data_IF_365364570760
#
_entry.id   IF_365364570760
#
_cell.length_a   1.000
_cell.length_b   1.000
_cell.length_c   1.000
_cell.angle_alpha   90.00
_cell.angle_beta   90.00
_cell.angle_gamma   90.00
#
_symmetry.space_group_name_H-M   'P 1'
#
loop_
_entity.id
_entity.type
_entity.pdbx_description
1 polymer ?
#
# COMPACT_ATOMS: atom_id res chain seq x y z
N UNK A 1 -20.75 -29.90 -1.62
CA UNK A 1 -20.34 -29.29 -3.06
C UNK A 1 -18.94 -28.96 -3.18
N UNK A 2 -18.69 -29.24 -4.31
CA UNK A 2 -17.02 -29.45 -4.74
C UNK A 2 -17.15 -27.70 -4.74
N UNK A 3 -15.82 -27.19 -4.67
CA UNK A 3 -15.66 -26.02 -5.00
C UNK A 3 -14.51 -25.92 -6.04
N UNK A 4 -15.02 -24.59 -6.84
CA UNK A 4 -14.33 -24.55 -8.11
C UNK A 4 -13.28 -23.19 -8.16
N UNK A 5 -12.20 -23.41 -8.62
CA UNK A 5 -11.17 -22.70 -8.86
C UNK A 5 -12.12 -21.35 -9.39
N UNK A 6 -12.99 -21.17 -10.35
CA UNK A 6 -13.73 -20.02 -11.11
C UNK A 6 -14.65 -19.32 -9.71
N UNK A 7 -15.47 -20.22 -8.71
CA UNK A 7 -16.08 -19.29 -7.52
C UNK A 7 -14.92 -18.72 -6.35
N UNK A 8 -14.18 -19.19 -6.36
CA UNK A 8 -12.93 -18.69 -5.50
C UNK A 8 -12.31 -17.58 -6.51
N UNK A 9 -12.10 -17.20 -7.53
CA UNK A 9 -11.38 -16.55 -8.56
C UNK A 9 -12.41 -15.35 -8.75
N UNK A 10 -13.87 -15.61 -8.22
CA UNK A 10 -14.55 -14.42 -8.54
C UNK A 10 -15.05 -13.96 -7.18
N UNK A 11 -14.43 -14.64 -5.75
CA UNK A 11 -14.17 -14.04 -4.73
C UNK A 11 -12.81 -13.42 -4.46
N UNK A 12 -12.50 -13.89 -5.22
CA UNK A 12 -11.03 -12.80 -4.94
C UNK A 12 -11.27 -11.63 -5.63
N UNK A 13 -11.85 -11.62 -6.53
CA UNK A 13 -12.15 -10.16 -7.35
C UNK A 13 -12.67 -9.20 -6.63
N UNK A 14 -13.23 -9.56 -5.63
CA UNK A 14 -13.94 -8.35 -4.72
C UNK A 14 -12.74 -7.94 -3.63
N UNK A 15 -12.03 -8.08 -3.77
CA UNK A 15 -10.44 -7.82 -2.92
C UNK A 15 -9.88 -7.20 -3.64
N UNK A 16 -9.62 -6.12 -2.70
CA UNK A 16 -9.07 -4.64 -4.00
C UNK A 16 -7.65 -4.10 -3.36
N UNK A 17 -6.66 -3.58 -3.91
CA UNK A 17 -5.72 -3.43 -3.34
C UNK A 17 -5.85 -2.05 -2.63
N UNK A 18 -5.41 -1.78 -1.04
CA UNK A 18 -5.88 -0.59 -0.08
C UNK A 18 -4.89 0.95 -1.17
N UNK A 19 -3.95 0.39 -1.85
CA UNK A 19 -2.82 1.95 -2.16
C UNK A 19 -3.63 1.91 -3.75
N UNK A 20 -3.73 1.10 -4.42
CA UNK A 20 -4.37 0.81 -5.92
C UNK A 20 -5.69 0.50 -5.85
N UNK A 21 -6.90 0.82 -5.92
CA UNK A 21 -8.18 0.55 -5.53
C UNK A 21 -8.42 -0.26 -6.92
N UNK A 22 -7.96 -1.59 -7.30
CA UNK A 22 -7.91 -2.49 -8.53
C UNK A 22 -7.86 -3.62 -7.25
N UNK A 23 -8.74 -4.55 -8.32
CA UNK A 23 -8.78 -5.91 -7.89
C UNK A 23 -7.54 -6.69 -7.84
N UNK A 24 -6.72 -7.54 -7.06
CA UNK A 24 -5.93 -8.00 -6.90
C UNK A 24 -6.14 -9.05 -7.79
N UNK A 25 -6.70 -9.47 -8.38
CA UNK A 25 -7.15 -10.43 -9.32
C UNK A 25 -6.93 -9.88 -10.77
N UNK A 26 -7.53 -8.08 -11.03
CA UNK A 26 -7.03 -7.77 -12.01
C UNK A 26 -5.60 -7.20 -11.97
N UNK A 27 -4.87 -6.94 -10.60
CA UNK A 27 -3.07 -6.72 -10.60
C UNK A 27 -2.24 -7.64 -11.27
N UNK A 28 -3.26 -9.28 -11.55
CA UNK A 28 -2.47 -10.54 -11.58
C UNK A 28 -1.35 -10.75 -10.58
N UNK A 29 -2.24 -10.47 -9.06
CA UNK A 29 -1.15 -10.74 -7.96
C UNK A 29 -1.40 -12.23 -7.67
N UNK A 30 -2.70 -12.63 -8.23
CA UNK A 30 -2.95 -13.88 -7.83
C UNK A 30 -2.30 -15.03 -8.73
N UNK A 31 -1.18 -15.91 -8.06
CA UNK A 31 -0.67 -16.83 -8.86
C UNK A 31 -1.05 -18.16 -9.54
N UNK A 32 -1.78 -18.54 -8.32
CA UNK A 32 -2.36 -20.23 -8.24
C UNK A 32 -3.03 -20.23 -7.16
N UNK A 33 -4.47 -20.99 -7.40
CA UNK A 33 -5.15 -21.63 -6.68
C UNK A 33 -5.49 -23.00 -6.72
N UNK A 34 -5.38 -23.51 -5.83
CA UNK A 34 -4.90 -24.77 -5.75
C UNK A 34 -6.37 -25.20 -4.41
N UNK A 35 -6.86 -26.20 -4.59
CA UNK A 35 -8.31 -26.73 -4.17
C UNK A 35 -8.01 -28.14 -3.83
N UNK A 36 -8.18 -28.41 -3.21
CA UNK A 36 -7.62 -30.36 -2.01
C UNK A 36 -8.69 -30.40 -2.22
N UNK A 37 -9.29 -32.22 -2.25
CA UNK A 37 -10.56 -33.23 -2.00
C UNK A 37 -11.14 -32.56 -1.43
N UNK A 38 -10.58 -32.01 0.44
CA UNK A 38 -11.28 -31.70 1.56
C UNK A 38 -11.90 -30.18 1.73
N UNK A 39 -11.93 -29.72 0.19
CA UNK A 39 -12.05 -28.42 -0.13
C UNK A 39 -11.36 -27.17 0.62
N UNK A 40 -9.91 -27.69 1.09
CA UNK A 40 -9.30 -26.43 1.57
C UNK A 40 -8.56 -25.63 0.54
N UNK A 41 -8.79 -24.62 0.14
CA UNK A 41 -7.97 -23.38 -0.71
C UNK A 41 -6.68 -23.32 -0.21
N UNK A 42 -5.47 -23.27 -1.14
CA UNK A 42 -4.30 -22.50 -1.04
C UNK A 42 -3.83 -21.85 -2.25
N UNK A 43 -3.90 -20.71 -2.16
CA UNK A 43 -4.15 -19.57 -2.46
C UNK A 43 -2.43 -19.16 -2.78
N UNK A 44 -1.78 -19.32 -3.66
CA UNK A 44 -0.21 -18.58 -3.65
C UNK A 44 -0.48 -17.14 -4.64
N UNK A 45 0.19 -16.31 -4.11
CA UNK A 45 0.30 -14.95 -4.69
C UNK A 45 1.28 -13.87 -4.05
N UNK A 46 1.58 -12.75 -4.82
CA UNK A 46 2.24 -12.21 -4.79
C UNK A 46 2.34 -10.85 -4.43
N UNK A 47 3.04 -9.46 -4.50
CA UNK A 47 2.51 -8.54 -4.07
C UNK A 47 3.53 -7.51 -4.85
N UNK A 48 3.07 -5.80 -4.67
CA UNK A 48 3.86 -4.91 -5.51
C UNK A 48 5.14 -4.49 -5.31
N UNK A 49 5.15 -4.65 -3.73
CA UNK A 49 6.34 -4.75 -3.08
C UNK A 49 6.69 -5.39 -2.13
N UNK A 50 8.32 -5.47 -1.85
CA UNK A 50 8.72 -6.34 -0.69
C UNK A 50 8.65 -5.64 0.32
N UNK A 51 8.02 -5.76 1.90
CA UNK A 51 8.54 -5.16 2.86
C UNK A 51 7.38 -4.27 3.33
N UNK A 52 5.72 -4.20 2.58
CA UNK A 52 4.46 -2.92 2.95
C UNK A 52 4.02 -3.85 3.59
N UNK A 53 3.68 -3.31 4.88
CA UNK A 53 3.02 -3.92 6.37
C UNK A 53 1.60 -3.77 6.04
N UNK A 54 1.23 -3.70 4.81
CA UNK A 54 -0.59 -3.97 4.39
C UNK A 54 -0.78 -5.15 3.59
N UNK A 55 0.32 -5.85 3.11
CA UNK A 55 0.30 -7.45 2.96
C UNK A 55 -0.54 -7.93 4.08
N UNK A 56 0.27 -7.96 5.03
CA UNK A 56 -1.15 -8.70 6.56
C UNK A 56 -2.10 -8.36 6.10
N UNK A 57 -3.13 -6.90 6.07
CA UNK A 57 -4.01 -6.79 5.90
C UNK A 57 -4.72 -7.42 4.34
N UNK A 58 -3.91 -7.48 3.37
CA UNK A 58 -4.53 -7.63 2.71
C UNK A 58 -4.70 -9.95 1.97
N UNK A 59 -3.89 -10.33 2.89
CA UNK A 59 -3.83 -11.21 3.24
C UNK A 59 -4.89 -11.83 3.62
N UNK A 60 -5.10 -11.50 4.77
CA UNK A 60 -6.39 -11.56 6.00
C UNK A 60 -7.35 -11.40 4.90
N UNK A 61 -7.71 -10.44 4.68
CA UNK A 61 -8.96 -9.66 3.49
C UNK A 61 -9.18 -11.35 2.26
N UNK A 62 -8.04 -11.71 1.44
CA UNK A 62 -7.90 -13.00 0.66
C UNK A 62 -8.71 -13.90 1.61
N UNK A 63 -8.01 -14.13 2.28
CA UNK A 63 -8.33 -15.29 3.34
C UNK A 63 -9.57 -15.43 3.63
N UNK A 64 -10.32 -14.47 4.34
CA UNK A 64 -11.79 -13.69 4.64
C UNK A 64 -12.63 -13.63 3.22
N UNK A 65 -12.54 -13.61 2.37
CA UNK A 65 -13.44 -13.53 1.10
C UNK A 65 -13.44 -14.99 1.12
N UNK A 66 -12.30 -15.89 0.40
CA UNK A 66 -12.73 -16.71 -0.05
C UNK A 66 -13.08 -17.93 0.66
N UNK A 67 -12.65 -17.63 2.28
CA UNK A 67 -13.59 -18.49 3.44
C UNK A 67 -15.35 -18.17 3.23
N UNK A 68 -15.62 -17.25 2.90
CA UNK A 68 -17.15 -16.62 2.53
C UNK A 68 -17.65 -17.69 1.42
N UNK A 69 -17.09 -18.44 0.50
CA UNK A 69 -17.16 -19.52 -0.59
C UNK A 69 -17.90 -20.42 0.04
N UNK A 70 -19.34 -20.64 -0.12
CA UNK A 70 -20.14 -22.07 0.08
C UNK A 70 -19.07 -23.37 -0.02
N UNK A 71 -19.15 -23.88 0.72
CA UNK A 71 -18.27 -25.14 1.13
C UNK A 71 -16.29 -25.08 1.31
N UNK A 72 -15.74 -24.23 1.04
CA UNK A 72 -14.69 -23.73 1.67
C UNK A 72 -14.52 -24.21 3.27
N UNK A 73 -13.32 -25.20 3.00
CA UNK A 73 -13.56 -25.88 4.86
C UNK A 73 -12.13 -24.89 5.12
N UNK A 74 -10.91 -24.66 4.67
CA UNK A 74 -9.71 -23.84 5.25
C UNK A 74 -9.32 -23.04 4.07
N UNK A 75 -8.67 -21.87 4.51
CA UNK A 75 -7.98 -21.05 3.55
C UNK A 75 -6.63 -21.09 4.12
N UNK A 76 -5.36 -20.98 3.17
CA UNK A 76 -4.03 -20.73 3.11
C UNK A 76 -3.74 -20.15 2.30
N UNK A 77 -2.82 -18.78 2.64
CA UNK A 77 -2.39 -17.83 2.08
C UNK A 77 -0.78 -17.87 1.98
N UNK A 78 -0.46 -17.98 0.63
CA UNK A 78 1.00 -18.26 0.65
C UNK A 78 1.88 -16.92 -0.38
N UNK A 79 2.59 -16.35 0.00
CA UNK A 79 3.03 -15.17 -0.46
C UNK A 79 4.03 -15.62 -0.93
N UNK A 80 4.56 -15.53 -2.64
CA UNK A 80 5.68 -15.69 -3.63
C UNK A 80 6.12 -14.41 -3.79
N UNK A 81 7.60 -14.29 -4.00
CA UNK A 81 8.18 -13.61 -4.29
C UNK A 81 8.89 -13.98 -5.82
N UNK A 82 8.72 -15.18 -6.06
CA UNK A 82 9.39 -15.50 -7.66
C UNK A 82 8.14 -16.33 -8.43
N UNK A 83 7.61 -16.37 -9.65
CA UNK A 83 8.74 -15.02 -10.31
C UNK A 83 8.28 -13.46 -9.49
N UNK A 84 8.88 -12.38 -9.72
CA UNK A 84 8.56 -11.17 -9.42
C UNK A 84 7.50 -10.65 -10.04
N UNK A 85 7.06 -9.74 -9.13
CA UNK A 85 5.56 -9.32 -10.40
C UNK A 85 6.15 -8.04 -10.98
N UNK A 86 5.47 -8.04 -12.21
CA UNK A 86 5.73 -6.89 -13.03
C UNK A 86 4.05 -5.89 -13.23
N UNK A 87 4.16 -5.04 -13.97
CA UNK A 87 3.18 -4.37 -14.52
C UNK A 87 2.47 -5.45 -16.10
N UNK A 88 3.11 -5.66 -16.64
CA UNK A 88 2.62 -6.76 -17.94
C UNK A 88 1.58 -7.74 -17.56
N UNK A 89 1.43 -8.07 -16.02
CA UNK A 89 1.03 -9.17 -15.19
C UNK A 89 -0.60 -8.94 -15.26
N UNK A 90 -0.88 -7.25 -15.30
CA UNK A 90 -2.02 -6.92 -15.20
C UNK A 90 -3.00 -6.72 -15.88
N UNK A 91 -4.57 -6.99 -16.13
CA UNK A 91 -4.84 -6.72 -16.86
C UNK A 91 -4.88 -5.73 -17.98
N UNK A 92 -5.37 -6.01 -18.89
CA UNK A 92 -5.59 -4.65 -20.10
C UNK A 92 -6.59 -3.33 -19.50
N UNK A 93 -7.77 -3.97 -18.57
CA UNK A 93 -8.46 -3.19 -18.01
C UNK A 93 -7.79 -2.65 -16.65
N UNK A 94 -6.99 -3.32 -15.79
CA UNK A 94 -6.16 -2.64 -14.76
C UNK A 94 -5.27 -1.52 -15.15
N UNK A 95 -4.83 -2.02 -16.45
CA UNK A 95 -3.40 -0.90 -17.03
C UNK A 95 -4.22 0.19 -17.48
N UNK A 96 -5.78 0.11 -17.67
CA UNK A 96 -6.29 1.48 -18.59
C UNK A 96 -6.55 2.31 -17.54
N UNK A 97 -7.47 1.94 -16.26
CA UNK A 97 -7.71 2.09 -15.28
C UNK A 97 -6.44 2.83 -14.50
N UNK A 98 -5.62 2.10 -14.73
CA UNK A 98 -3.89 2.96 -13.53
C UNK A 98 -4.22 3.95 -14.72
N UNK A 99 -3.72 3.76 -15.73
CA UNK A 99 -3.59 5.52 -16.60
C UNK A 99 -4.46 6.26 -16.58
N UNK A 100 -5.94 6.22 -16.05
CA UNK A 100 -6.41 6.95 -15.75
C UNK A 100 -6.78 7.57 -14.49
N UNK A 101 -6.02 7.20 -13.45
CA UNK A 101 -5.67 7.27 -12.22
C UNK A 101 -4.46 8.21 -12.43
N UNK A 102 -2.83 7.77 -13.25
CA UNK A 102 -2.14 8.63 -13.10
C UNK A 102 -2.38 9.89 -14.18
N UNK A 103 -3.03 10.00 -14.77
CA UNK A 103 -3.89 11.52 -15.68
C UNK A 103 -4.59 11.92 -14.87
N UNK A 104 -5.01 11.83 -13.69
CA UNK A 104 -6.17 12.39 -12.49
C UNK A 104 -5.27 12.59 -11.22
N UNK A 105 -3.92 12.74 -11.17
CA UNK A 105 -2.87 12.79 -9.79
C UNK A 105 -2.65 11.77 -8.83
N UNK A 106 -3.79 10.60 -8.80
CA UNK A 106 -3.44 9.36 -8.03
C UNK A 106 -2.30 9.15 -8.27
N UNK A 107 -1.39 9.03 -6.62
CA UNK A 107 0.13 8.73 -6.62
C UNK A 107 0.14 7.47 -6.82
N UNK A 108 1.38 7.13 -7.77
CA UNK A 108 1.91 5.53 -7.97
C UNK A 108 1.92 4.37 -6.35
N UNK A 109 1.80 3.73 -6.50
CA UNK A 109 2.21 2.30 -5.21
C UNK A 109 3.47 3.15 -4.75
N UNK A 110 3.92 3.66 -3.67
CA UNK A 110 4.83 3.90 -2.76
C UNK A 110 5.98 2.34 -2.31
N UNK A 111 7.00 2.69 -3.40
CA UNK A 111 7.85 1.65 -2.63
C UNK A 111 8.62 2.57 -1.45
N UNK A 112 7.93 1.92 -0.32
CA UNK A 112 8.72 2.38 1.19
C UNK A 112 10.18 1.43 1.49
N UNK A 113 11.09 0.94 0.80
CA UNK A 113 12.17 0.55 0.79
C UNK A 113 12.73 1.69 -0.33
N UNK A 114 12.90 2.63 -1.15
CA UNK A 114 13.48 3.35 -1.93
C UNK A 114 12.56 5.33 -1.58
N UNK A 115 11.19 4.88 -1.64
CA UNK A 115 10.91 6.31 -1.19
C UNK A 115 11.44 7.06 -0.25
N UNK A 116 11.99 8.59 -0.62
CA UNK A 116 12.34 9.76 0.07
C UNK A 116 11.45 10.70 0.15
N UNK A 117 10.77 10.49 1.18
CA UNK A 117 9.84 11.51 1.49
C UNK A 117 10.38 12.88 2.09
N UNK A 118 9.62 13.98 1.91
CA UNK A 118 10.31 15.15 1.79
C UNK A 118 8.68 15.98 2.34
N UNK A 119 9.17 16.34 3.16
CA UNK A 119 8.09 17.00 3.74
C UNK A 119 7.89 18.84 2.67
N UNK A 120 6.48 19.54 2.78
CA UNK A 120 6.65 20.64 1.85
C UNK A 120 5.36 21.27 2.82
N UNK A 121 5.00 22.33 2.71
CA UNK A 121 4.58 23.53 3.12
C UNK A 121 5.10 24.35 4.47
N UNK A 122 4.17 25.04 5.20
CA UNK A 122 4.44 25.49 6.50
C UNK A 122 4.01 25.46 7.86
N UNK A 123 4.82 25.35 8.78
CA UNK A 123 4.00 25.61 10.12
C UNK A 123 3.26 26.85 10.39
N UNK A 124 2.79 26.95 11.16
CA UNK A 124 1.59 28.42 11.79
C UNK A 124 1.56 27.40 12.91
N UNK A 125 1.41 28.76 13.85
CA UNK A 125 0.44 28.14 15.22
C UNK A 125 -0.63 29.60 15.69
N UNK A 126 -1.96 28.85 15.61
CA UNK A 126 -2.93 29.58 15.83
C UNK A 126 -3.23 30.06 16.93
N UNK A 127 -3.72 31.38 17.23
CA UNK A 127 -4.10 32.44 18.39
C UNK A 127 -4.60 31.22 19.56
N UNK A 128 -5.21 30.46 19.44
CA UNK A 128 -5.72 29.23 20.41
C UNK A 128 -4.62 28.47 20.94
N UNK A 129 -3.28 28.65 20.64
CA UNK A 129 -2.31 27.83 20.51
C UNK A 129 -1.92 26.33 19.73
N UNK A 130 -2.76 26.17 18.71
CA UNK A 130 -2.67 24.79 17.68
C UNK A 130 -1.96 25.10 16.89
N UNK A 131 -1.23 23.67 16.58
CA UNK A 131 -0.16 23.84 15.60
C UNK A 131 -1.18 23.35 14.53
N UNK A 132 -0.74 24.30 13.11
CA UNK A 132 -1.27 23.88 11.76
C UNK A 132 -0.14 23.71 10.63
N UNK A 133 0.02 22.79 9.65
CA UNK A 133 0.40 22.27 8.67
C UNK A 133 -0.17 22.91 7.52
N UNK A 134 0.47 24.07 7.07
CA UNK A 134 -0.06 24.76 5.36
C UNK A 134 0.17 24.58 4.45
N UNK A 135 -0.14 23.75 3.59
CA UNK A 135 0.17 23.81 2.03
C UNK A 135 0.60 24.54 0.98
N UNK A 136 1.06 24.21 -0.27
CA UNK A 136 1.22 25.26 -0.88
C UNK A 136 -0.48 25.65 -0.82
N UNK A 137 -1.32 25.51 -0.99
CA UNK A 137 -2.70 25.73 -1.67
C UNK A 137 -3.50 26.60 -0.84
N UNK A 138 -2.75 26.63 0.57
CA UNK A 138 -3.40 27.76 1.64
C UNK A 138 -4.09 26.52 2.64
N UNK A 139 -4.20 25.24 2.17
CA UNK A 139 -5.11 24.41 2.97
C UNK A 139 -4.18 24.17 4.45
N UNK A 140 -5.07 24.20 5.72
CA UNK A 140 -4.10 24.20 6.98
C UNK A 140 -4.73 22.69 7.55
N UNK A 141 -3.91 21.71 7.43
CA UNK A 141 -4.09 20.58 8.30
C UNK A 141 -3.60 20.63 10.15
N UNK A 142 -4.63 20.40 10.89
CA UNK A 142 -4.23 20.12 12.34
C UNK A 142 -3.22 19.19 12.71
N UNK A 143 -2.73 19.48 13.59
CA UNK A 143 -1.40 18.36 13.28
C UNK A 143 -0.97 18.66 14.91
N UNK A 144 -0.38 17.43 15.51
CA UNK A 144 0.50 17.49 16.98
C UNK A 144 2.07 17.73 16.92
N UNK A 145 2.82 17.65 18.28
CA UNK A 145 4.14 18.08 18.34
C UNK A 145 4.32 16.57 17.40
N UNK A 146 3.90 15.50 17.60
CA UNK A 146 4.75 14.38 16.79
C UNK A 146 4.50 14.19 15.25
N UNK A 147 3.25 14.71 14.68
CA UNK A 147 2.90 15.07 13.71
C UNK A 147 4.48 15.94 13.28
N UNK A 148 4.33 17.29 13.90
CA UNK A 148 5.31 18.15 13.35
C UNK A 148 7.07 17.67 13.23
N UNK A 149 7.25 16.59 14.22
CA UNK A 149 8.29 15.90 14.47
C UNK A 149 9.00 15.11 13.00
N UNK A 150 7.11 13.89 12.74
CA UNK A 150 7.53 13.12 11.37
C UNK A 150 7.56 13.93 10.79
N UNK A 151 6.86 14.90 10.49
CA UNK A 151 7.11 16.30 8.94
C UNK A 151 8.59 16.24 9.00
N UNK A 152 9.17 17.09 9.71
CA UNK A 152 10.59 17.52 9.64
C UNK A 152 11.36 16.93 9.65
N UNK A 153 11.28 15.44 10.00
CA UNK A 153 12.18 14.37 9.50
C UNK A 153 12.25 13.66 7.87
N UNK A 154 11.09 14.15 7.27
CA UNK A 154 11.01 13.47 5.98
C UNK A 154 11.44 15.10 5.17
N UNK A 155 13.00 15.21 4.92
CA UNK A 155 13.79 15.73 4.47
C UNK A 155 14.32 15.58 3.05
N UNK A 156 14.03 14.84 2.53
CA UNK A 156 14.23 14.06 1.44
C UNK A 156 15.56 13.03 1.39
N UNK A 157 15.97 12.84 2.78
CA UNK A 157 17.13 12.04 2.52
C UNK A 157 17.22 10.49 3.17
N UNK A 158 16.02 10.64 4.06
CA UNK A 158 15.85 8.80 4.98
C UNK A 158 14.41 8.38 4.04
N UNK A 159 14.93 7.12 4.17
CA UNK A 159 13.80 6.12 3.57
C UNK A 159 13.05 6.14 4.51
N UNK A 160 11.59 5.66 4.39
CA UNK A 160 10.32 5.08 4.61
C UNK A 160 10.81 4.62 6.16
N UNK A 161 11.41 3.46 5.68
CA UNK A 161 11.96 2.19 6.51
C UNK A 161 12.81 2.99 7.93
N UNK A 162 14.10 3.83 7.42
CA UNK A 162 14.36 4.60 8.40
C UNK A 162 13.60 5.48 9.29
N UNK A 163 12.66 6.14 8.59
CA UNK A 163 11.54 6.71 9.56
C UNK A 163 11.02 6.31 11.01
N UNK A 164 10.26 4.40 10.35
CA UNK A 164 9.87 3.81 11.32
C UNK A 164 10.64 3.53 11.99
N UNK A 165 12.04 3.57 11.78
CA UNK A 165 13.37 2.72 12.84
C UNK A 165 13.02 4.32 13.81
N UNK A 166 13.10 5.74 13.68
CA UNK A 166 13.13 6.41 14.73
C UNK A 166 11.95 6.59 15.50
N UNK A 167 10.99 6.07 14.83
CA UNK A 167 9.94 6.47 15.79
C UNK A 167 9.73 5.05 16.55
N UNK A 168 9.78 3.97 15.86
CA UNK A 168 10.17 2.98 16.93
C UNK A 168 11.03 2.96 18.22
N UNK A 169 11.88 3.24 17.82
CA UNK A 169 13.13 3.99 19.19
C UNK A 169 12.59 4.68 20.23
N UNK A 170 11.55 5.84 19.93
CA UNK A 170 11.40 6.69 19.79
C UNK A 170 10.23 6.68 21.35
N UNK A 171 9.57 5.30 20.56
CA UNK A 171 7.70 5.43 21.46
C UNK A 171 7.77 3.93 21.50
N UNK A 172 8.76 2.81 22.13
CA UNK A 172 9.31 1.77 22.57
C UNK A 172 7.88 0.87 21.89
N UNK A 173 6.99 0.79 21.03
CA UNK A 173 6.34 0.32 20.21
C UNK A 173 7.27 -0.95 19.03
N UNK A 174 6.17 -1.90 18.87
CA UNK A 174 6.19 -2.98 17.96
C UNK A 174 6.54 -2.37 16.79
N UNK A 175 7.88 -2.23 16.15
CA UNK A 175 8.00 -2.37 14.87
C UNK A 175 6.78 -1.96 13.51
N UNK A 176 6.03 -3.18 13.75
CA UNK A 176 4.85 -3.46 12.37
C UNK A 176 3.47 -2.89 13.14
N UNK A 177 3.36 -2.22 14.23
CA UNK A 177 2.28 -1.86 14.31
C UNK A 177 2.94 -0.04 14.40
N UNK A 178 4.28 0.73 14.51
CA UNK A 178 4.72 1.61 14.14
C UNK A 178 4.76 1.87 12.32
N UNK A 179 4.90 1.01 11.75
CA UNK A 179 4.97 0.88 10.19
C UNK A 179 3.84 1.22 9.99
N UNK A 180 2.50 0.86 10.63
CA UNK A 180 1.57 0.92 10.08
C UNK A 180 0.58 2.82 10.21
N UNK A 181 1.03 2.87 11.17
CA UNK A 181 1.19 4.23 11.77
C UNK A 181 2.25 5.14 10.72
N UNK A 182 2.79 5.28 10.69
CA UNK A 182 3.97 5.45 9.99
C UNK A 182 3.50 5.95 8.16
N UNK A 183 2.81 4.71 7.64
CA UNK A 183 2.25 4.59 6.41
C UNK A 183 0.77 5.60 6.15
N UNK A 184 0.30 5.43 7.39
CA UNK A 184 -1.13 5.69 7.40
C UNK A 184 -0.83 7.52 7.19
N UNK A 185 0.15 8.09 8.22
CA UNK A 185 0.38 9.81 8.00
C UNK A 185 1.25 9.57 7.18
N UNK A 186 1.82 9.10 6.46
CA UNK A 186 2.61 9.14 5.07
C UNK A 186 1.13 9.82 4.18
N UNK A 187 0.30 8.61 4.16
CA UNK A 187 -0.57 8.63 2.98
C UNK A 187 -1.68 10.07 3.20
N UNK A 188 -1.84 9.99 4.64
CA UNK A 188 -2.42 11.37 5.29
C UNK A 188 -2.35 12.71 4.36
N UNK A 189 -0.51 13.12 4.94
CA UNK A 189 0.21 14.09 4.73
C UNK A 189 0.53 14.14 3.23
N UNK A 190 0.42 13.38 2.38
CA UNK A 190 0.88 13.25 0.96
C UNK A 190 -0.97 13.61 0.52
N UNK A 191 -1.83 13.04 0.82
CA UNK A 191 -3.18 13.61 0.11
C UNK A 191 -3.47 15.02 0.54
N UNK A 192 -2.81 15.36 1.75
CA UNK A 192 -2.63 16.99 2.08
C UNK A 192 -2.35 17.55 1.29
N UNK A 193 -0.86 16.96 0.72
CA UNK A 193 -0.55 17.98 -0.25
C UNK A 193 1.10 18.88 0.73
N UNK A 194 1.38 18.25 1.81
CA UNK A 194 1.85 18.13 2.99
C UNK A 194 3.40 17.11 2.66
N UNK A 195 3.89 16.38 2.10
CA UNK A 195 4.77 15.49 1.68
C UNK A 195 4.45 15.53 0.27
N UNK A 196 6.20 15.35 -0.40
CA UNK A 196 5.95 14.85 -1.82
C UNK A 196 6.70 13.93 -1.66
N UNK A 197 6.67 12.56 -2.21
CA UNK A 197 7.76 11.40 -2.56
C UNK A 197 8.32 11.79 -4.58
N UNK A 198 9.49 12.01 -4.41
CA UNK A 198 10.19 12.10 -5.96
C UNK A 198 10.46 10.89 -5.93
N UNK A 199 9.79 10.36 -7.22
CA UNK A 199 9.67 8.82 -7.97
C UNK A 199 11.25 9.24 -8.18
N UNK A 200 11.49 8.23 -8.15
CA UNK A 200 13.32 7.75 -8.68
C UNK A 200 13.67 8.42 -10.01
N UNK A 201 14.68 9.23 -9.40
CA UNK A 201 15.26 9.76 -11.15
C UNK A 201 15.71 8.65 -12.59
N UNK A 202 15.17 7.29 -12.03
CA UNK A 202 14.60 6.52 -13.04
C UNK A 202 13.67 5.93 -12.53
N UNK A 203 12.48 5.90 -14.05
CA UNK A 203 11.67 4.42 -13.90
C UNK A 203 12.79 3.59 -13.87
N UNK A 204 12.27 2.49 -12.76
CA UNK A 204 12.85 1.17 -12.59
C UNK A 204 12.36 0.42 -14.46
N UNK A 205 11.76 1.17 -14.78
CA UNK A 205 11.53 0.45 -16.51
C UNK A 205 11.97 1.70 -17.40
N UNK A 206 12.81 0.70 -18.08
CA UNK A 206 13.25 0.80 -19.12
C UNK A 206 12.29 0.71 -20.27
N UNK A 207 12.03 2.00 -20.57
CA UNK A 207 10.77 1.36 -22.12
C UNK A 207 11.82 1.43 -23.21
N UNK A 208 12.06 -0.10 -23.76
CA UNK A 208 12.85 -0.24 -24.56
C UNK A 208 11.94 -0.24 -25.67
N UNK A 209 12.16 1.03 -26.98
CA UNK A 209 11.21 1.15 -27.99
C UNK A 209 10.98 0.07 -28.77
#
# INVERSE_FOLDING_TARGET
>A
MVVTVDQIRTSLNQCMDPEVPLSIVEMGLVYGIDISESNDVNIRMTMTTQGCPLHQTIVQDVARYVKKVPGVNNVKVDIVWDPPWTMDKMSEAAKAKLKSFSKSGAPAPIDYETALPQGIGSLMQQEDGSMVLVNEHSQGFMVNQAIIDFWKSCNGKRKITELVDVFAQTTGLQRSQIEKEVIQLISQLRDGGLIIIPAPDSPNVEFRK
#
